data_IF_999772952580
#
_entry.id   IF_999772952580
#
_cell.length_a   1.000
_cell.length_b   1.000
_cell.length_c   1.000
_cell.angle_alpha   90.00
_cell.angle_beta   90.00
_cell.angle_gamma   90.00
#
_symmetry.space_group_name_H-M   'P 1'
#
loop_
_entity.id
_entity.type
_entity.pdbx_description
1 polymer ?
#
# COMPACT_ATOMS: atom_id res chain seq x y z
N UNK A 1 -10.53 12.71 0.62
CA UNK A 1 -9.64 11.69 1.10
C UNK A 1 -9.66 11.35 2.21
N UNK A 2 -9.13 10.19 2.69
CA UNK A 2 -9.38 9.22 4.21
C UNK A 2 -8.26 8.04 3.84
N UNK A 3 -7.50 8.34 5.21
CA UNK A 3 -6.38 7.36 5.16
C UNK A 3 -6.90 6.23 6.37
N UNK A 4 -6.95 4.92 5.49
CA UNK A 4 -7.18 3.80 6.19
C UNK A 4 -5.29 2.97 7.03
N UNK A 5 -5.35 3.35 8.51
CA UNK A 5 -4.09 2.86 9.14
C UNK A 5 -4.61 2.39 10.21
N UNK A 6 -5.41 1.26 10.34
CA UNK A 6 -5.96 0.50 11.40
C UNK A 6 -5.27 -0.91 11.04
N UNK A 7 -5.67 -2.17 12.12
CA UNK A 7 -5.46 -3.17 11.31
C UNK A 7 -6.32 -3.80 10.49
N UNK A 8 -5.77 -4.79 10.15
CA UNK A 8 -7.16 -5.90 9.61
C UNK A 8 -8.30 -6.14 9.86
N UNK A 9 -7.93 -6.97 10.76
CA UNK A 9 -8.81 -7.08 12.22
C UNK A 9 -10.61 -6.04 12.49
N UNK A 10 -10.04 -5.16 12.28
CA UNK A 10 -10.48 -3.87 12.21
C UNK A 10 -11.70 -2.97 11.43
N UNK A 11 -11.29 -3.80 9.67
CA UNK A 11 -12.00 -3.11 8.74
C UNK A 11 -13.50 -3.60 8.44
N UNK A 12 -14.01 -4.52 9.19
CA UNK A 12 -15.36 -4.82 9.53
C UNK A 12 -16.17 -3.45 9.76
N UNK A 13 -15.39 -3.07 11.19
CA UNK A 13 -15.82 -2.05 11.56
C UNK A 13 -15.49 -0.46 11.08
N UNK A 14 -15.28 -0.27 10.02
CA UNK A 14 -15.01 1.50 9.25
C UNK A 14 -16.24 2.37 9.08
N UNK A 15 -16.18 3.01 9.50
CA UNK A 15 -17.53 4.03 9.00
C UNK A 15 -17.69 3.65 7.43
N UNK A 16 -18.44 3.03 7.18
CA UNK A 16 -18.95 2.95 5.29
C UNK A 16 -19.31 3.94 4.75
N UNK A 17 -20.53 4.71 5.96
CA UNK A 17 -21.26 6.13 5.36
C UNK A 17 -20.08 6.83 4.82
N UNK A 18 -19.36 7.33 5.79
CA UNK A 18 -18.39 8.19 5.64
C UNK A 18 -17.03 8.40 4.90
N UNK A 19 -17.38 7.24 4.67
CA UNK A 19 -16.02 6.69 3.41
C UNK A 19 -15.82 6.87 2.45
N UNK A 20 -17.92 6.48 2.22
CA UNK A 20 -18.19 6.09 0.42
C UNK A 20 -17.94 7.48 -0.40
N UNK A 21 -17.80 7.30 -1.83
CA UNK A 21 -17.27 7.76 -3.25
C UNK A 21 -15.97 8.46 -2.82
N UNK A 22 -15.29 8.48 -1.33
CA UNK A 22 -14.14 8.66 -1.23
C UNK A 22 -12.62 8.56 -1.86
N UNK A 23 -11.96 9.12 -2.36
CA UNK A 23 -9.95 8.63 -2.33
C UNK A 23 -9.78 8.35 -1.36
N UNK A 24 -9.31 6.69 -0.95
CA UNK A 24 -8.98 6.33 0.51
C UNK A 24 -7.17 5.98 -0.25
N UNK A 25 -6.27 5.97 0.45
CA UNK A 25 -5.09 6.05 1.03
C UNK A 25 -5.39 4.49 1.99
N UNK A 26 -4.78 3.27 1.07
CA UNK A 26 -4.93 2.07 2.20
C UNK A 26 -3.25 1.57 2.81
N UNK A 27 -3.25 1.68 4.00
CA UNK A 27 -1.68 1.38 4.29
C UNK A 27 -1.69 0.28 5.05
N UNK A 28 -3.20 -0.72 5.26
CA UNK A 28 -3.54 -1.85 5.99
C UNK A 28 -2.34 -3.31 5.20
N UNK A 29 -2.12 -3.96 6.31
CA UNK A 29 -1.20 -5.42 6.14
C UNK A 29 -1.78 -6.27 6.86
N UNK A 30 -2.10 -7.55 6.29
CA UNK A 30 -2.09 -8.90 6.84
C UNK A 30 -0.66 -9.40 7.77
N UNK A 31 -1.73 -9.72 8.97
CA UNK A 31 -0.93 -10.32 10.16
C UNK A 31 -1.93 -11.71 10.71
N UNK A 32 -1.05 -12.75 10.11
CA UNK A 32 -2.22 -13.79 11.11
C UNK A 32 -2.27 -13.76 12.47
N UNK A 33 -1.13 -13.76 13.24
CA UNK A 33 -1.27 -13.79 14.73
C UNK A 33 -1.58 -12.29 15.66
N UNK A 34 -2.08 -10.72 14.81
CA UNK A 34 -3.05 -10.33 14.93
C UNK A 34 -4.49 -10.28 14.69
N UNK A 35 -4.40 -10.96 12.51
CA UNK A 35 -5.70 -10.57 12.28
C UNK A 35 -7.04 -11.93 12.56
N UNK A 36 -6.05 -13.26 13.03
CA UNK A 36 -6.45 -14.36 13.00
C UNK A 36 -6.36 -14.92 11.31
N UNK A 37 -6.43 -16.76 11.39
CA UNK A 37 -5.80 -16.89 9.82
C UNK A 37 -7.36 -16.10 9.30
N UNK A 38 -6.80 -16.31 7.52
CA UNK A 38 -7.82 -15.90 6.60
C UNK A 38 -7.28 -16.17 5.44
N UNK A 39 -8.25 -17.64 5.21
CA UNK A 39 -7.62 -18.98 3.75
C UNK A 39 -7.54 -18.13 2.97
N UNK A 40 -8.42 -17.04 2.31
CA UNK A 40 -8.18 -16.44 0.77
C UNK A 40 -6.91 -15.32 0.80
N UNK A 41 -6.60 -15.02 1.98
CA UNK A 41 -5.21 -14.07 2.20
C UNK A 41 -3.68 -15.47 1.88
N UNK A 42 -4.01 -16.44 2.83
CA UNK A 42 -3.51 -17.14 3.33
C UNK A 42 -2.96 -17.96 1.61
N UNK A 43 -3.63 -18.29 0.99
CA UNK A 43 -3.61 -18.87 -0.66
C UNK A 43 -3.50 -18.59 -1.33
N UNK A 44 -3.15 -16.72 -1.19
CA UNK A 44 -3.26 -15.41 -2.25
C UNK A 44 -4.28 -15.96 -3.16
N UNK A 45 -5.83 -15.98 -2.68
CA UNK A 45 -6.64 -15.41 -3.78
C UNK A 45 -7.24 -14.48 -3.80
N UNK A 46 -6.78 -13.60 -2.93
CA UNK A 46 -7.36 -12.28 -2.72
C UNK A 46 -5.75 -11.82 -2.37
N UNK A 47 -6.10 -10.19 -2.42
CA UNK A 47 -4.88 -9.16 -1.58
C UNK A 47 -5.49 -8.51 -0.54
N UNK A 48 -4.62 -8.04 0.61
CA UNK A 48 -5.21 -7.31 1.51
C UNK A 48 -6.17 -6.32 1.33
N UNK A 49 -5.85 -5.61 0.03
CA UNK A 49 -6.56 -4.23 -0.08
C UNK A 49 -7.67 -4.63 -1.15
N UNK A 50 -7.79 -5.89 -1.56
CA UNK A 50 -9.10 -6.19 -2.29
C UNK A 50 -9.83 -6.60 -1.40
N UNK A 51 -9.55 -7.57 -0.05
CA UNK A 51 -10.29 -7.52 0.85
C UNK A 51 -10.83 -6.33 1.43
N UNK A 52 -10.19 -5.13 1.38
CA UNK A 52 -10.92 -4.03 1.90
C UNK A 52 -11.73 -3.29 1.08
N UNK A 53 -11.18 -3.27 -0.04
CA UNK A 53 -12.18 -3.18 -1.21
C UNK A 53 -13.88 -3.61 -1.08
N UNK A 54 -13.89 -5.20 -0.71
CA UNK A 54 -15.30 -5.52 -0.54
C UNK A 54 -15.97 -5.12 0.43
N UNK A 55 -15.80 -4.23 1.23
CA UNK A 55 -16.10 -3.04 2.57
C UNK A 55 -16.80 -2.09 2.31
N UNK A 56 -15.72 -1.37 0.95
CA UNK A 56 -15.59 -0.40 0.27
C UNK A 56 -16.40 -0.39 -0.51
N UNK A 57 -17.36 -0.91 -1.25
CA UNK A 57 -17.40 -0.85 -3.00
C UNK A 57 -17.41 0.00 -3.77
N UNK A 58 -17.54 1.86 -3.06
CA UNK A 58 -17.71 2.63 -4.03
C UNK A 58 -16.60 3.49 -3.30
N UNK A 59 -15.59 3.40 -2.46
CA UNK A 59 -14.47 3.98 -2.55
C UNK A 59 -13.56 3.94 -3.51
N UNK A 60 -12.71 4.71 -3.88
CA UNK A 60 -11.61 5.15 -4.85
C UNK A 60 -10.22 4.31 -4.02
N UNK A 61 -9.85 3.09 -3.71
CA UNK A 61 -8.97 2.56 -3.34
C UNK A 61 -7.42 2.79 -4.06
N UNK A 62 -6.48 3.17 -2.97
CA UNK A 62 -5.27 3.01 -3.48
C UNK A 62 -4.14 2.40 -2.62
N UNK A 63 -3.47 1.45 -2.70
CA UNK A 63 -2.46 0.76 -1.25
C UNK A 63 -1.39 1.75 -1.23
N UNK A 64 -0.84 2.14 -0.03
CA UNK A 64 0.14 3.22 -0.04
C UNK A 64 0.64 3.11 1.21
N UNK A 65 1.89 3.52 1.47
CA UNK A 65 2.30 3.24 2.90
C UNK A 65 2.27 2.20 3.72
N UNK A 66 2.47 0.94 3.38
CA UNK A 66 2.10 0.12 4.10
C UNK A 66 3.41 -0.83 4.08
N UNK A 67 4.45 -0.71 3.02
CA UNK A 67 5.75 -1.27 2.66
C UNK A 67 6.97 -0.13 3.03
N UNK A 68 6.54 0.49 4.61
CA UNK A 68 7.39 1.24 5.09
C UNK A 68 7.33 1.01 6.57
N UNK A 69 8.76 1.00 7.40
CA UNK A 69 8.37 1.24 8.92
C UNK A 69 7.76 2.20 9.28
N UNK A 70 6.94 2.80 10.09
CA UNK A 70 5.86 3.59 11.08
C UNK A 70 7.37 4.97 10.85
N UNK A 71 8.47 4.18 11.43
CA UNK A 71 9.36 5.29 12.35
C UNK A 71 10.65 5.99 11.35
N UNK A 72 10.40 5.09 9.57
CA UNK A 72 11.03 5.66 9.07
C UNK A 72 10.52 6.49 8.02
N UNK A 73 9.18 6.55 7.94
CA UNK A 73 8.41 7.73 7.17
C UNK A 73 9.12 8.97 7.96
N UNK A 74 9.41 8.98 9.13
CA UNK A 74 9.61 10.57 9.72
C UNK A 74 11.11 10.84 9.27
N UNK A 75 11.74 9.90 9.23
CA UNK A 75 13.12 10.30 8.95
C UNK A 75 14.03 9.83 8.20
N UNK A 76 13.35 8.88 7.40
CA UNK A 76 14.36 8.59 5.80
C UNK A 76 14.37 9.69 4.28
N UNK A 77 13.15 10.84 4.84
CA UNK A 77 12.90 11.92 4.18
C UNK A 77 13.61 12.40 3.39
N UNK A 78 13.95 12.56 1.79
CA UNK A 78 14.92 13.48 1.23
C UNK A 78 14.61 14.18 0.48
N UNK A 79 14.95 15.17 -0.19
CA UNK A 79 14.53 16.43 -1.14
C UNK A 79 14.08 15.60 -2.22
N UNK A 80 13.47 16.17 -3.69
CA UNK A 80 13.64 15.72 -4.37
C UNK A 80 14.58 15.99 -5.81
N UNK A 81 14.72 14.68 -5.74
CA UNK A 81 16.35 14.59 -7.01
C UNK A 81 17.27 14.24 -5.81
N UNK A 82 17.79 14.16 -4.89
CA UNK A 82 18.47 12.98 -4.12
C UNK A 82 18.58 12.13 -4.50
N UNK A 83 20.59 11.89 -4.45
CA UNK A 83 20.67 10.19 -5.23
C UNK A 83 20.12 9.28 -4.60
N UNK A 84 20.16 9.16 -3.33
CA UNK A 84 19.48 8.04 -2.51
C UNK A 84 18.36 8.37 -2.35
N UNK A 85 17.21 8.81 -2.79
CA UNK A 85 15.76 9.14 -2.62
C UNK A 85 15.40 7.76 -2.39
N UNK A 86 14.77 7.07 -1.76
CA UNK A 86 13.50 6.02 -1.31
C UNK A 86 12.70 5.76 -2.17
N UNK A 87 12.41 4.93 -2.67
CA UNK A 87 11.11 5.03 -3.37
C UNK A 87 10.08 4.20 -3.05
N UNK A 88 9.07 4.38 -2.71
CA UNK A 88 7.54 3.60 -2.27
C UNK A 88 6.53 3.39 -3.15
N UNK A 89 5.74 1.93 -2.96
CA UNK A 89 5.32 1.46 -4.28
C UNK A 89 3.77 1.89 -3.72
N UNK A 90 2.96 1.87 -4.86
CA UNK A 90 1.56 2.39 -4.92
C UNK A 90 1.12 1.41 -5.88
N UNK A 91 -0.34 0.75 -5.30
CA UNK A 91 -1.42 0.42 -6.38
C UNK A 91 -2.55 1.15 -6.26
N UNK A 92 -3.48 1.26 -7.39
CA UNK A 92 -4.38 1.14 -7.39
C UNK A 92 -5.61 1.23 -9.19
N UNK A 93 -6.79 1.47 -9.51
CA UNK A 93 -7.78 1.40 -10.18
C UNK A 93 -7.56 2.93 -10.92
N UNK A 94 -8.08 3.77 -9.77
CA UNK A 94 -8.57 5.63 -10.26
C UNK A 94 -6.80 6.12 -10.24
N UNK A 95 -6.73 6.40 -11.07
CA UNK A 95 -5.36 7.38 -11.49
C UNK A 95 -5.44 8.63 -10.38
N UNK A 96 -6.69 9.32 -10.22
CA UNK A 96 -6.66 9.97 -9.03
C UNK A 96 -6.08 9.86 -7.75
N UNK A 97 -6.66 9.03 -7.08
CA UNK A 97 -5.78 8.36 -6.02
C UNK A 97 -4.20 8.05 -6.03
N UNK A 98 -3.82 7.29 -7.04
CA UNK A 98 -2.81 7.19 -7.57
C UNK A 98 -1.65 8.41 -7.28
N UNK A 99 -2.18 9.39 -8.17
CA UNK A 99 -1.93 10.72 -8.18
C UNK A 99 -1.41 11.41 -6.74
N UNK A 100 -2.28 11.27 -6.09
CA UNK A 100 -3.04 11.93 -4.15
C UNK A 100 -1.54 10.86 -3.79
N UNK A 101 -1.52 9.58 -3.74
CA UNK A 101 -0.56 8.84 -3.48
C UNK A 101 1.07 9.30 -3.50
N UNK A 102 1.33 9.47 -5.09
CA UNK A 102 2.91 9.64 -4.93
C UNK A 102 3.33 11.07 -4.74
N UNK A 103 2.28 12.12 -4.81
CA UNK A 103 2.23 13.78 -4.31
C UNK A 103 2.29 13.79 -2.70
N UNK A 104 1.39 12.25 -1.76
CA UNK A 104 1.92 12.20 -0.74
C UNK A 104 3.65 11.86 -0.19
N UNK A 105 4.03 10.70 -1.69
CA UNK A 105 4.95 10.56 -1.17
C UNK A 105 6.39 11.64 -1.58
N UNK A 106 6.25 12.39 -2.54
CA UNK A 106 6.93 13.86 -2.60
C UNK A 106 7.22 14.40 -1.74
N UNK A 107 5.70 14.71 -1.05
CA UNK A 107 5.83 15.29 0.49
C UNK A 107 6.70 14.70 1.59
N UNK A 108 6.59 13.81 1.04
CA UNK A 108 7.43 12.95 2.57
C UNK A 108 8.67 12.80 2.57
N UNK A 109 9.49 13.11 1.33
CA UNK A 109 10.50 13.09 0.68
C UNK A 109 10.72 11.80 0.33
N UNK A 110 10.00 11.02 -0.60
CA UNK A 110 10.36 9.74 -1.52
C UNK A 110 9.99 9.58 -2.69
N UNK A 111 10.40 8.96 -3.44
CA UNK A 111 9.93 8.53 -4.56
C UNK A 111 8.59 7.69 -4.67
N UNK A 112 8.01 7.69 -5.83
CA UNK A 112 6.87 7.34 -6.31
C UNK A 112 7.03 6.26 -6.95
N UNK A 113 6.59 5.01 -7.23
CA UNK A 113 6.29 3.66 -7.70
C UNK A 113 5.40 3.28 -7.77
N UNK A 114 4.07 3.84 -9.05
CA UNK A 114 3.18 3.36 -9.33
C UNK A 114 3.30 1.65 -10.01
N UNK A 115 2.89 0.62 -9.30
CA UNK A 115 2.62 -0.72 -9.90
C UNK A 115 1.47 -1.54 -10.30
N UNK A 116 0.56 -0.84 -11.13
CA UNK A 116 -0.38 -0.62 -12.37
C UNK A 116 -1.70 -0.74 -11.07
N UNK A 117 -2.72 -1.46 -11.36
CA UNK A 117 -4.34 -1.67 -11.03
C UNK A 117 -3.79 -2.16 -8.89
N UNK A 118 -5.32 -1.94 -8.29
CA UNK A 118 -5.43 -2.71 -6.94
C UNK A 118 -4.63 -3.89 -6.79
N UNK A 119 -5.36 -4.87 -7.81
CA UNK A 119 -5.01 -6.63 -7.06
C UNK A 119 -3.16 -6.60 -7.49
N UNK A 120 -2.31 -5.32 -8.02
CA UNK A 120 -0.96 -6.08 -7.75
C UNK A 120 0.00 -5.54 -6.79
N UNK A 121 -1.10 -5.26 -5.96
CA UNK A 121 -1.11 -4.44 -4.17
C UNK A 121 0.03 -5.67 -3.40
N UNK A 122 -0.33 -7.08 -3.82
CA UNK A 122 0.21 -8.53 -3.04
C UNK A 122 1.52 -8.08 -3.53
N UNK A 123 2.68 -7.77 -4.57
CA UNK A 123 3.71 -7.55 -4.49
C UNK A 123 4.67 -6.67 -3.56
N UNK A 124 3.69 -6.07 -2.54
CA UNK A 124 4.36 -5.21 -1.75
C UNK A 124 3.84 -5.61 -0.44
N UNK A 125 3.38 -6.42 -0.31
CA UNK A 125 2.72 -6.94 0.74
C UNK A 125 3.62 -7.37 2.20
N UNK A 126 2.75 -7.61 3.85
CA UNK A 126 3.76 -8.36 4.15
C UNK A 126 4.44 -9.37 3.76
N UNK A 127 5.98 -9.96 4.08
CA UNK A 127 6.39 -11.18 3.22
C UNK A 127 7.12 -11.11 2.41
N UNK A 128 6.88 -10.08 1.63
CA UNK A 128 7.48 -9.76 -0.09
C UNK A 128 8.72 -9.66 -0.04
N UNK A 129 9.55 -9.04 -1.12
CA UNK A 129 11.11 -8.90 -1.00
C UNK A 129 11.35 -7.22 -0.84
N UNK A 130 9.92 -6.78 -1.30
CA UNK A 130 9.86 -5.05 -1.23
C UNK A 130 9.12 -4.58 0.01
N UNK A 131 8.63 -5.55 1.00
CA UNK A 131 8.07 -5.17 2.30
C UNK A 131 8.84 -3.80 3.11
N UNK A 132 9.12 -3.17 3.32
CA UNK A 132 9.77 -2.48 4.47
C UNK A 132 11.23 -2.60 4.50
N UNK A 133 11.69 -2.78 2.84
CA UNK A 133 13.03 -3.01 2.60
C UNK A 133 13.17 -1.40 2.08
N UNK A 134 14.52 -0.77 2.56
CA UNK A 134 14.84 0.74 2.37
C UNK A 134 15.28 0.58 0.03
N UNK A 135 14.71 1.34 -0.70
CA UNK A 135 15.18 0.58 -1.97
C UNK A 135 15.32 2.03 -2.97
N UNK A 136 15.92 2.27 -3.92
CA UNK A 136 15.58 3.03 -5.11
C UNK A 136 14.50 2.24 -5.77
N UNK A 137 14.71 3.60 -6.94
CA UNK A 137 12.97 3.58 -7.28
C UNK A 137 13.80 2.14 -8.52
N UNK A 138 14.49 2.16 -8.95
CA UNK A 138 15.17 1.20 -9.99
C UNK A 138 15.15 -0.29 -9.14
N UNK A 139 15.94 -0.17 -7.50
CA UNK A 139 15.98 -1.29 -7.28
C UNK A 139 14.43 -1.86 -7.14
N UNK A 140 13.66 -0.76 -6.72
CA UNK A 140 11.87 -1.35 -6.15
C UNK A 140 11.90 -1.95 -7.56
N UNK A 141 11.73 -1.22 -9.02
CA UNK A 141 11.07 -1.94 -9.95
C UNK A 141 11.89 -3.52 -10.31
N UNK A 142 12.74 -3.46 -10.25
CA UNK A 142 13.03 -4.82 -10.34
C UNK A 142 12.55 -6.18 -9.23
N UNK A 143 12.73 -5.67 -7.96
CA UNK A 143 12.06 -6.21 -7.53
C UNK A 143 10.74 -7.01 -7.43
N UNK A 144 10.21 -5.79 -7.54
CA UNK A 144 8.78 -5.95 -7.57
C UNK A 144 8.30 -6.82 -8.80
N UNK A 145 9.04 -6.57 -10.26
CA UNK A 145 8.60 -7.67 -11.16
C UNK A 145 9.33 -8.94 -11.03
N UNK A 146 9.85 -9.18 -10.17
CA UNK A 146 10.91 -10.28 -9.85
C UNK A 146 10.10 -11.64 -8.81
N UNK A 147 8.92 -10.60 -7.86
CA UNK A 147 8.41 -11.11 -7.37
C UNK A 147 7.37 -12.27 -7.33
N UNK A 148 7.88 -13.47 -6.86
CA UNK A 148 7.07 -14.47 -7.66
C UNK A 148 5.51 -14.41 -6.32
N UNK A 149 4.46 -14.96 -6.89
CA UNK A 149 3.10 -14.76 -6.28
C UNK A 149 3.36 -16.03 -5.73
N UNK A 150 2.88 -16.26 -4.30
CA UNK A 150 3.18 -17.24 -3.60
C UNK A 150 1.51 -18.62 -3.97
#
# INVERSE_FOLDING_TARGET
MVVIAVPLSAINALPVAGIKNKHVIDAVNYYPQRDGDIAELDSGQTTTSELLARNLPTARITKAFNAIPMTQLESDGLAAGAENRRALPLAGDDEEGKTIAAALYDAFGFDALDVGPLSEGWRFERGTPAYCVPMSRRELAATLAQTPRG
#
